data_IF_682142845953
#
_entry.id   IF_682142845953
#
_cell.length_a   1.000
_cell.length_b   1.000
_cell.length_c   1.000
_cell.angle_alpha   90.00
_cell.angle_beta   90.00
_cell.angle_gamma   90.00
#
_symmetry.space_group_name_H-M   'P 1'
#
loop_
_entity.id
_entity.type
_entity.pdbx_description
1 polymer ?
#
# COMPACT_ATOMS: atom_id res chain seq x y z
N UNK A 1 -3.07 31.51 15.69
CA UNK A 1 -3.24 30.38 14.89
C UNK A 1 -2.39 30.19 14.18
N UNK A 2 -1.36 29.31 14.62
CA UNK A 2 -0.99 28.30 15.58
C UNK A 2 -1.96 26.81 14.57
N UNK A 3 -0.15 26.32 13.69
CA UNK A 3 0.05 25.03 13.81
C UNK A 3 0.48 24.84 12.05
N UNK A 4 1.62 25.61 12.22
CA UNK A 4 2.73 25.20 11.82
C UNK A 4 3.22 23.50 12.16
N UNK A 5 2.79 22.34 12.10
CA UNK A 5 3.13 21.39 12.66
C UNK A 5 4.30 21.10 12.31
N UNK A 6 4.97 21.97 13.41
CA UNK A 6 6.76 21.57 13.34
C UNK A 6 6.83 19.97 13.55
N UNK A 7 7.17 19.19 12.74
CA UNK A 7 7.84 17.98 12.82
C UNK A 7 9.11 17.91 13.93
N UNK A 8 8.93 16.94 15.19
CA UNK A 8 10.05 16.93 15.92
C UNK A 8 11.11 16.79 15.56
N UNK A 9 12.46 17.56 15.83
CA UNK A 9 13.79 17.17 15.23
C UNK A 9 13.84 15.55 15.45
N UNK A 10 14.66 14.98 14.90
CA UNK A 10 14.96 13.73 14.66
C UNK A 10 15.36 13.02 16.52
N UNK A 11 16.13 13.67 17.27
CA UNK A 11 16.71 13.53 18.61
C UNK A 11 15.21 13.49 19.48
N UNK A 12 14.54 14.63 19.59
CA UNK A 12 13.79 14.46 20.41
C UNK A 12 12.14 13.32 20.41
N UNK A 13 12.20 13.36 18.59
CA UNK A 13 11.30 11.83 18.44
C UNK A 13 11.93 10.24 18.81
N UNK A 14 13.18 10.10 18.63
CA UNK A 14 13.97 9.26 19.17
C UNK A 14 13.65 9.16 21.19
N UNK A 15 14.25 10.07 21.39
CA UNK A 15 13.59 10.42 23.22
C UNK A 15 12.66 10.19 23.71
N UNK A 16 11.36 10.43 23.08
CA UNK A 16 9.93 10.41 23.36
C UNK A 16 9.86 9.19 23.02
N UNK A 17 9.88 8.39 21.97
CA UNK A 17 9.98 6.98 21.63
C UNK A 17 10.64 5.90 22.92
N UNK A 18 11.63 6.36 23.22
CA UNK A 18 12.40 5.40 23.70
C UNK A 18 12.17 5.83 25.71
N UNK A 19 11.20 6.88 26.19
CA UNK A 19 10.64 6.76 27.31
C UNK A 19 10.00 5.82 27.51
N UNK A 20 8.78 5.88 27.12
CA UNK A 20 7.69 4.65 27.58
C UNK A 20 7.17 3.98 26.43
N UNK A 21 8.69 3.44 25.58
CA UNK A 21 8.43 2.19 25.07
C UNK A 21 9.91 1.81 24.76
N UNK A 22 9.13 -0.04 25.41
CA UNK A 22 10.51 -1.16 25.03
C UNK A 22 10.41 -1.42 23.16
N UNK A 23 12.03 -0.82 23.30
CA UNK A 23 12.78 -0.90 21.96
C UNK A 23 13.79 -1.06 21.56
N UNK A 24 13.89 -2.58 21.03
CA UNK A 24 14.81 -3.29 21.32
C UNK A 24 15.62 -2.63 20.42
N UNK A 25 17.55 -2.60 20.50
CA UNK A 25 18.46 -2.34 19.76
C UNK A 25 18.11 -3.19 18.60
N UNK A 26 18.43 -2.74 17.28
CA UNK A 26 18.50 -3.46 16.07
C UNK A 26 20.31 -4.59 15.75
N UNK A 27 20.75 -3.94 16.75
CA UNK A 27 22.48 -4.81 16.97
C UNK A 27 22.65 -5.98 18.30
N UNK A 28 21.90 -5.58 18.91
CA UNK A 28 22.39 -6.01 20.31
C UNK A 28 20.96 -6.44 20.94
N UNK A 29 20.12 -6.32 20.57
CA UNK A 29 18.89 -6.92 21.09
C UNK A 29 18.28 -6.10 22.58
N UNK A 30 19.20 -5.31 22.94
CA UNK A 30 18.96 -4.56 24.29
C UNK A 30 17.98 -3.66 24.38
N UNK A 31 17.09 -3.77 25.69
CA UNK A 31 16.09 -2.61 25.43
C UNK A 31 16.45 -1.36 26.21
N UNK A 32 16.22 -0.69 25.06
CA UNK A 32 16.89 0.63 25.06
C UNK A 32 15.57 1.86 25.70
N UNK A 33 14.64 0.81 26.17
CA UNK A 33 13.67 2.31 27.11
C UNK A 33 14.07 2.46 28.12
N UNK A 34 14.30 3.99 28.39
CA UNK A 34 14.55 5.39 29.00
C UNK A 34 15.78 5.63 28.91
N UNK A 35 16.59 4.93 27.43
CA UNK A 35 18.05 5.75 27.06
C UNK A 35 17.82 7.27 26.66
N UNK A 36 18.42 8.01 27.49
CA UNK A 36 18.72 9.42 26.79
C UNK A 36 19.65 9.94 26.00
N UNK A 37 20.57 8.75 25.91
CA UNK A 37 21.83 9.00 25.72
C UNK A 37 21.90 8.93 23.99
N UNK A 38 22.81 9.46 23.20
CA UNK A 38 23.11 8.76 21.74
C UNK A 38 22.91 7.78 21.46
N UNK A 39 24.09 6.41 22.62
CA UNK A 39 24.34 5.75 22.04
C UNK A 39 23.83 4.23 22.70
N UNK A 40 23.54 3.34 22.61
CA UNK A 40 23.54 2.22 22.89
C UNK A 40 24.43 1.59 24.19
N UNK A 41 23.85 1.14 25.62
CA UNK A 41 24.88 1.26 26.53
C UNK A 41 25.57 -0.06 26.39
N UNK A 42 25.02 -1.20 25.50
CA UNK A 42 25.60 -2.25 25.39
C UNK A 42 26.55 -2.32 24.15
N UNK A 43 26.30 -1.89 22.93
CA UNK A 43 26.81 -2.20 21.84
C UNK A 43 27.52 -0.64 21.60
N UNK A 44 27.45 0.56 22.29
CA UNK A 44 27.69 1.47 21.67
C UNK A 44 27.24 2.45 20.83
N UNK A 45 26.57 1.55 19.91
CA UNK A 45 25.72 2.46 18.46
C UNK A 45 25.22 3.43 18.46
N UNK A 46 25.73 4.68 17.86
CA UNK A 46 24.50 6.06 17.62
C UNK A 46 23.17 5.37 17.33
N UNK A 47 22.29 5.68 18.45
CA UNK A 47 21.06 5.94 18.06
C UNK A 47 20.44 6.98 17.40
N UNK A 48 21.17 8.11 17.01
CA UNK A 48 20.32 9.22 16.07
C UNK A 48 20.61 8.85 14.92
N UNK A 49 21.18 7.92 14.50
CA UNK A 49 21.86 7.27 13.03
C UNK A 49 20.12 7.51 12.08
N UNK A 50 20.02 8.13 11.28
CA UNK A 50 18.91 8.02 10.27
C UNK A 50 18.76 6.57 9.56
N UNK A 51 17.64 6.03 9.90
CA UNK A 51 17.15 4.58 8.96
C UNK A 51 17.63 3.37 10.51
N UNK A 52 17.99 3.68 11.89
CA UNK A 52 18.35 2.76 12.97
C UNK A 52 17.25 2.15 13.30
N UNK A 53 16.16 2.36 13.33
CA UNK A 53 14.95 2.80 13.92
C UNK A 53 13.94 1.74 13.02
N UNK A 54 14.09 2.64 11.34
CA UNK A 54 13.31 1.94 10.34
C UNK A 54 12.88 0.48 10.25
N UNK A 55 13.79 0.11 10.06
CA UNK A 55 14.14 -1.46 10.06
C UNK A 55 12.68 -2.22 10.62
N UNK A 56 12.32 -1.54 11.69
CA UNK A 56 11.03 -2.42 13.15
C UNK A 56 9.68 -1.84 12.53
N UNK A 57 9.55 -0.95 11.68
CA UNK A 57 8.13 -0.26 11.56
C UNK A 57 7.96 -0.86 9.90
N UNK A 58 6.47 -2.33 10.27
CA UNK A 58 6.66 -3.05 9.33
C UNK A 58 5.72 -2.16 9.01
N UNK A 59 5.93 -1.28 7.40
CA UNK A 59 5.27 -0.14 6.65
C UNK A 59 3.68 -1.11 6.64
N UNK A 60 2.56 -0.09 6.69
CA UNK A 60 1.46 -0.19 6.76
C UNK A 60 1.00 -1.10 5.62
N UNK A 61 0.49 -2.35 5.30
CA UNK A 61 0.85 -2.86 4.23
C UNK A 61 -0.85 -1.68 3.26
N UNK A 62 0.05 -1.48 2.32
CA UNK A 62 -0.62 -0.68 1.74
C UNK A 62 -1.87 -0.97 0.43
N UNK A 63 -3.40 -1.26 1.78
CA UNK A 63 -4.17 -1.50 0.86
C UNK A 63 -4.76 -1.26 -0.04
N UNK A 64 -4.31 0.12 -0.58
CA UNK A 64 -4.62 1.35 -1.73
C UNK A 64 -3.87 0.83 -2.61
N UNK A 65 -2.87 0.15 -2.79
CA UNK A 65 -2.23 -0.40 -3.90
C UNK A 65 -3.11 -1.27 -5.00
N UNK A 66 -3.49 -2.43 -3.78
CA UNK A 66 -4.59 -3.25 -4.47
C UNK A 66 -6.27 -2.65 -4.89
N UNK A 67 -6.35 -1.80 -4.57
CA UNK A 67 -7.46 -1.04 -4.89
C UNK A 67 -7.00 -0.33 -6.42
N UNK A 68 -6.34 0.25 -6.37
CA UNK A 68 -5.99 1.04 -7.84
C UNK A 68 -5.27 0.01 -8.85
N UNK A 69 -5.06 -1.19 -8.41
CA UNK A 69 -5.06 -2.38 -9.32
C UNK A 69 -6.42 -2.84 -9.93
N UNK A 70 -7.08 -2.98 -8.86
CA UNK A 70 -8.93 -3.18 -9.15
C UNK A 70 -9.56 -2.35 -9.98
N UNK A 71 -9.66 -1.24 -9.96
CA UNK A 71 -10.67 -0.93 -10.67
C UNK A 71 -10.09 -0.66 -11.89
N UNK A 72 -8.53 -0.21 -12.35
CA UNK A 72 -7.44 -1.00 -13.68
C UNK A 72 -8.56 -1.55 -14.53
N UNK A 73 -7.86 -2.93 -13.95
CA UNK A 73 -8.50 -4.35 -14.21
C UNK A 73 -10.30 -4.20 -14.66
N UNK A 74 -11.06 -3.56 -13.92
CA UNK A 74 -12.57 -3.51 -14.15
C UNK A 74 -12.65 -2.75 -15.29
N UNK A 75 -11.74 -1.18 -15.35
CA UNK A 75 -12.22 -0.49 -16.12
C UNK A 75 -11.53 -1.19 -17.87
N UNK A 76 -11.03 -2.18 -17.83
CA UNK A 76 -10.43 -2.95 -19.14
C UNK A 76 -11.28 -3.64 -19.34
N UNK A 77 -12.07 -4.33 -18.42
CA UNK A 77 -13.00 -5.13 -19.06
C UNK A 77 -13.89 -4.89 -19.46
N UNK A 78 -14.61 -3.67 -18.59
CA UNK A 78 -16.01 -3.15 -19.34
C UNK A 78 -15.11 -2.85 -20.89
N UNK A 79 -14.55 -2.19 -20.85
CA UNK A 79 -14.18 -1.35 -22.05
C UNK A 79 -13.76 -2.53 -23.21
N UNK A 80 -13.15 -3.59 -22.61
CA UNK A 80 -13.30 -5.00 -24.09
C UNK A 80 -15.11 -5.47 -24.15
N UNK A 81 -15.53 -5.49 -23.33
CA UNK A 81 -17.04 -5.75 -23.31
C UNK A 81 -17.84 -4.94 -24.52
N UNK A 82 -17.72 -3.78 -24.07
CA UNK A 82 -18.19 -2.67 -24.94
C UNK A 82 -17.98 -3.36 -26.20
N UNK A 83 -16.43 -2.85 -26.49
CA UNK A 83 -16.21 -3.25 -27.91
C UNK A 83 -16.49 -4.72 -28.60
N UNK A 84 -16.49 -5.40 -27.71
CA UNK A 84 -17.37 -7.05 -28.26
C UNK A 84 -18.70 -6.82 -28.58
N UNK A 85 -19.14 -5.90 -28.07
CA UNK A 85 -20.59 -5.67 -28.22
C UNK A 85 -20.94 -5.00 -29.11
N UNK A 86 -19.87 -3.90 -29.40
CA UNK A 86 -20.28 -3.33 -30.89
C UNK A 86 -19.41 -4.03 -31.83
N UNK A 87 -18.87 -4.97 -32.24
CA UNK A 87 -18.24 -5.28 -33.20
C UNK A 87 -19.45 -6.84 -33.43
N UNK A 88 -20.12 -7.26 -32.17
CA UNK A 88 -21.23 -7.95 -33.10
C UNK A 88 -22.06 -7.33 -33.55
N UNK A 89 -22.93 -6.26 -33.06
CA UNK A 89 -23.62 -5.13 -33.97
C UNK A 89 -23.30 -4.95 -35.01
N UNK A 90 -22.16 -4.69 -35.44
CA UNK A 90 -21.58 -4.01 -36.06
C UNK A 90 -21.46 -5.14 -37.62
N UNK A 91 -21.15 -6.66 -37.02
CA UNK A 91 -21.32 -7.58 -38.04
C UNK A 91 -22.95 -8.40 -38.58
N UNK A 92 -23.29 -7.80 -37.15
CA UNK A 92 -24.74 -8.74 -37.74
C UNK A 92 -25.30 -7.61 -38.65
N UNK A 93 -25.05 -6.21 -38.68
CA UNK A 93 -25.64 -5.11 -39.63
C UNK A 93 -24.93 -5.81 -41.24
N UNK A 94 -23.76 -5.97 -40.93
CA UNK A 94 -23.25 -6.32 -42.42
C UNK A 94 -23.61 -7.61 -43.31
N UNK A 95 -23.65 -8.93 -42.19
CA UNK A 95 -24.22 -9.88 -42.82
C UNK A 95 -25.88 -10.07 -42.40
N UNK A 96 -26.67 -9.77 -42.42
CA UNK A 96 -27.80 -10.00 -42.33
C UNK A 96 -28.28 -11.37 -42.42
N UNK A 97 -28.06 -12.22 -43.05
CA UNK A 97 -28.33 -13.63 -43.60
C UNK A 97 -27.28 -14.40 -42.31
N UNK A 98 -26.59 -14.28 -41.81
CA UNK A 98 -25.69 -15.45 -40.04
C UNK A 98 -26.44 -15.50 -39.56
N UNK A 99 -27.89 -14.24 -38.87
CA UNK A 99 -28.54 -14.49 -37.56
C UNK A 99 -29.84 -15.45 -38.02
N UNK A 100 -29.65 -16.13 -38.86
CA UNK A 100 -30.77 -17.19 -38.97
C UNK A 100 -30.80 -18.78 -38.05
N UNK A 101 -29.61 -18.73 -37.44
CA UNK A 101 -29.35 -19.70 -36.79
C UNK A 101 -29.49 -20.21 -35.61
N UNK A 102 -30.16 -20.50 -34.85
CA UNK A 102 -30.16 -21.02 -33.60
C UNK A 102 -29.89 -20.41 -32.10
N UNK A 103 -30.19 -19.68 -31.20
CA UNK A 103 -29.68 -19.21 -29.88
C UNK A 103 -31.03 -19.00 -28.93
N UNK A 104 -31.66 -20.19 -28.98
CA UNK A 104 -32.80 -20.06 -28.13
C UNK A 104 -32.27 -19.98 -26.76
N UNK A 105 -32.39 -18.89 -25.90
CA UNK A 105 -32.67 -18.93 -24.58
C UNK A 105 -33.78 -19.52 -23.70
N UNK A 106 -33.49 -21.02 -24.06
CA UNK A 106 -34.82 -21.40 -23.22
C UNK A 106 -34.48 -21.33 -22.15
N UNK A 107 -35.31 -20.51 -21.30
CA UNK A 107 -35.79 -20.22 -19.69
C UNK A 107 -36.71 -21.31 -19.65
N UNK A 108 -36.47 -22.51 -18.72
CA UNK A 108 -36.99 -23.48 -18.06
C UNK A 108 -36.13 -24.74 -17.14
#
# INVERSE_FOLDING_TARGET
MSDERSKPSTPERVRRMLADKDVPCPSCEYNLRGVQGGCCPECGRDLYEPGLFDRGVSQPRSIWKDVESAIKTLAIIVLCLFILFFLTCAYGIANPGSLGGGGGFGFW
#
